data_IF_991391538259
#
_entry.id   IF_991391538259
#
_cell.length_a   1.000
_cell.length_b   1.000
_cell.length_c   1.000
_cell.angle_alpha   90.00
_cell.angle_beta   90.00
_cell.angle_gamma   90.00
#
_symmetry.space_group_name_H-M   'P 1'
#
loop_
_entity.id
_entity.type
_entity.pdbx_description
1 polymer ?
#
# COMPACT_ATOMS: atom_id res chain seq x y z
N UNK A 1 16.96 13.89 -27.99
CA UNK A 1 16.21 13.89 -26.56
C UNK A 1 14.91 14.16 -26.80
N UNK A 2 13.99 14.35 -28.12
CA UNK A 2 12.56 15.15 -28.07
C UNK A 2 11.89 13.44 -28.28
N UNK A 3 12.24 12.84 -28.88
CA UNK A 3 11.54 11.66 -29.31
C UNK A 3 10.81 10.48 -28.18
N UNK A 4 11.84 10.64 -27.11
CA UNK A 4 11.23 9.52 -26.19
C UNK A 4 9.89 10.11 -25.05
N UNK A 5 10.11 11.72 -24.98
CA UNK A 5 8.52 12.50 -24.20
C UNK A 5 7.03 12.07 -25.25
N UNK A 6 7.42 12.02 -26.59
CA UNK A 6 6.41 11.82 -27.27
C UNK A 6 6.11 10.19 -27.37
N UNK A 7 7.08 9.15 -27.06
CA UNK A 7 5.72 7.78 -26.85
C UNK A 7 5.42 7.93 -25.11
N UNK A 8 5.41 8.77 -24.25
CA UNK A 8 4.80 8.95 -23.08
C UNK A 8 3.25 9.26 -23.35
N UNK A 9 2.73 9.67 -24.74
CA UNK A 9 1.69 10.43 -24.53
C UNK A 9 0.84 9.59 -26.12
N UNK A 10 1.32 8.57 -26.65
CA UNK A 10 0.76 8.30 -27.49
C UNK A 10 -0.80 7.54 -27.65
N UNK A 11 -1.21 8.50 -27.83
CA UNK A 11 -2.94 8.19 -28.18
C UNK A 11 -3.55 7.07 -29.24
N UNK A 12 -2.33 6.16 -29.16
CA UNK A 12 -2.67 5.14 -30.25
C UNK A 12 -3.18 3.94 -29.85
N UNK A 13 -4.73 3.86 -30.39
CA UNK A 13 -5.65 2.73 -29.31
C UNK A 13 -5.56 1.15 -29.40
N UNK A 14 -4.30 0.47 -30.08
CA UNK A 14 -3.89 -0.60 -30.22
C UNK A 14 -3.04 -0.69 -29.15
N UNK A 15 -2.12 0.43 -28.82
CA UNK A 15 -1.05 0.75 -27.25
C UNK A 15 -1.94 0.58 -25.97
N UNK A 16 -3.33 1.35 -26.07
CA UNK A 16 -3.99 1.31 -24.92
C UNK A 16 -4.77 0.14 -24.45
N UNK A 17 -5.28 -0.65 -26.25
CA UNK A 17 -6.02 -1.67 -25.84
C UNK A 17 -4.93 -3.31 -25.06
N UNK A 18 -3.85 -3.04 -25.93
CA UNK A 18 -2.48 -4.07 -25.39
C UNK A 18 -1.69 -3.52 -24.12
N UNK A 19 -1.88 -2.52 -23.40
CA UNK A 19 -1.84 -2.16 -22.40
C UNK A 19 -3.45 -2.34 -21.62
N UNK A 20 -4.23 -2.38 -21.59
CA UNK A 20 -5.19 -2.60 -20.81
C UNK A 20 -5.62 -4.07 -20.60
N UNK A 21 -5.15 -4.87 -21.59
CA UNK A 21 -5.46 -6.50 -21.70
C UNK A 21 -3.95 -6.95 -20.72
N UNK A 22 -3.15 -6.15 -21.09
CA UNK A 22 -1.55 -6.62 -20.23
C UNK A 22 -2.12 -6.69 -18.09
N UNK A 23 -2.85 -4.91 -18.30
CA UNK A 23 -2.86 -4.61 -16.66
C UNK A 23 -4.02 -5.97 -16.42
N UNK A 24 -5.56 -6.30 -17.54
CA UNK A 24 -6.36 -7.18 -17.13
C UNK A 24 -5.72 -8.68 -16.41
N UNK A 25 -4.62 -8.58 -17.32
CA UNK A 25 -3.86 -9.95 -17.23
C UNK A 25 -3.31 -9.98 -16.18
N UNK A 26 -2.20 -9.01 -15.52
CA UNK A 26 -1.29 -9.08 -14.25
C UNK A 26 -2.28 -8.81 -13.08
N UNK A 27 -3.58 -8.27 -12.80
CA UNK A 27 -4.54 -8.13 -12.49
C UNK A 27 -5.04 -9.57 -12.14
N UNK A 28 -5.57 -10.34 -13.16
CA UNK A 28 -5.58 -11.90 -13.34
C UNK A 28 -4.66 -12.57 -12.51
N UNK A 29 -3.68 -12.53 -12.76
CA UNK A 29 -2.37 -13.20 -12.22
C UNK A 29 -2.35 -13.09 -10.74
N UNK A 30 -1.96 -12.15 -10.38
CA UNK A 30 -1.95 -11.19 -8.96
C UNK A 30 -3.44 -11.70 -8.14
N UNK A 31 -4.59 -11.90 -8.86
CA UNK A 31 -6.06 -13.05 -8.30
C UNK A 31 -5.33 -14.24 -7.73
N UNK A 32 -4.66 -14.97 -8.62
CA UNK A 32 -4.46 -16.16 -8.19
C UNK A 32 -3.03 -16.27 -6.98
N UNK A 33 -1.88 -15.69 -7.01
CA UNK A 33 -0.89 -15.36 -6.18
C UNK A 33 -1.60 -15.25 -5.06
N UNK A 34 -2.63 -14.45 -4.57
CA UNK A 34 -2.93 -13.96 -3.27
C UNK A 34 -4.17 -14.47 -2.32
N UNK A 35 -3.94 -16.13 -2.10
CA UNK A 35 -4.05 -16.40 -0.96
C UNK A 35 -2.96 -16.72 -0.09
N UNK A 36 -3.06 -16.07 0.91
CA UNK A 36 -1.74 -15.70 1.74
C UNK A 36 -0.01 -15.98 1.86
N UNK A 37 0.31 -14.98 1.60
CA UNK A 37 2.10 -14.91 1.72
C UNK A 37 2.37 -14.43 3.21
N UNK A 38 2.75 -15.15 3.87
CA UNK A 38 3.81 -14.95 4.64
C UNK A 38 5.06 -15.39 4.16
N UNK A 39 6.40 -14.70 3.36
CA UNK A 39 6.87 -14.33 2.65
C UNK A 39 7.78 -14.21 3.27
N UNK A 40 8.75 -15.08 3.88
CA UNK A 40 10.38 -14.15 4.66
C UNK A 40 11.25 -13.84 3.44
N UNK A 41 10.89 -14.40 2.40
CA UNK A 41 11.90 -13.93 1.56
C UNK A 41 12.01 -12.27 0.85
N UNK A 42 13.18 -12.30 0.93
CA UNK A 42 13.48 -10.58 0.55
C UNK A 42 13.94 -10.63 -0.96
N UNK A 43 12.93 -9.23 -1.49
CA UNK A 43 12.63 -9.08 -2.54
C UNK A 43 13.33 -7.58 -3.25
N UNK A 44 13.92 -7.71 -4.66
CA UNK A 44 14.34 -6.12 -4.99
C UNK A 44 13.83 -5.27 -5.06
N UNK A 45 14.34 -4.02 -4.40
CA UNK A 45 13.34 -2.88 -5.07
C UNK A 45 14.48 -1.70 -5.30
N UNK A 46 13.98 -1.14 -6.46
CA UNK A 46 14.85 0.47 -6.46
C UNK A 46 14.11 1.60 -5.48
N UNK A 47 14.70 1.24 -4.63
CA UNK A 47 14.51 2.74 -3.32
C UNK A 47 15.16 2.33 -2.15
N UNK A 48 16.07 3.14 -1.72
CA UNK A 48 17.29 3.13 -1.21
C UNK A 48 16.94 3.52 0.00
N UNK A 49 15.79 3.61 0.77
CA UNK A 49 15.69 4.58 2.05
C UNK A 49 14.66 3.60 2.99
N UNK A 50 15.10 2.95 3.65
CA UNK A 50 14.44 2.75 4.91
C UNK A 50 12.72 2.75 4.90
N UNK A 51 11.67 2.11 4.98
CA UNK A 51 10.06 2.76 4.82
C UNK A 51 9.53 1.24 4.96
N UNK A 52 8.72 1.87 5.77
CA UNK A 52 7.32 0.35 5.50
C UNK A 52 5.73 1.15 5.25
N UNK A 53 5.82 0.22 4.34
CA UNK A 53 3.94 0.65 3.62
C UNK A 53 2.98 -0.42 4.49
N UNK A 54 1.74 0.15 4.80
CA UNK A 54 1.28 -0.24 4.74
C UNK A 54 -0.97 -0.15 4.66
N UNK A 55 -1.22 -1.58 4.57
CA UNK A 55 -3.14 -1.27 4.03
C UNK A 55 -3.48 -2.21 5.15
N UNK A 56 -4.69 -1.59 5.75
CA UNK A 56 -5.47 -2.13 6.35
C UNK A 56 -7.05 -3.13 5.38
N UNK A 57 -7.90 -3.67 5.46
CA UNK A 57 -8.92 -4.02 5.66
C UNK A 57 -10.15 -4.41 6.43
N UNK A 58 -11.17 -3.82 6.91
CA UNK A 58 -11.84 -3.83 8.14
C UNK A 58 -13.18 -3.97 7.54
N UNK A 59 -13.71 -5.45 8.68
CA UNK A 59 -14.86 -6.06 8.45
C UNK A 59 -15.96 -4.84 8.37
N UNK A 60 -16.15 -3.82 8.51
CA UNK A 60 -17.54 -3.05 8.82
C UNK A 60 -17.23 -1.81 8.39
N UNK A 61 -17.79 -0.21 9.08
CA UNK A 61 -17.53 0.80 9.38
C UNK A 61 -16.65 1.20 10.81
N UNK A 62 -16.73 0.21 11.44
CA UNK A 62 -15.95 0.80 12.47
C UNK A 62 -14.64 0.45 12.33
N UNK A 63 -13.42 1.85 13.12
CA UNK A 63 -12.74 1.83 12.50
C UNK A 63 -11.57 0.39 13.21
N UNK A 64 -11.86 0.01 14.79
CA UNK A 64 -11.24 -0.70 15.36
C UNK A 64 -11.86 -2.73 14.61
N UNK A 65 -12.31 -2.51 13.88
CA UNK A 65 -12.36 -3.89 12.95
C UNK A 65 -11.82 -4.51 11.57
N UNK A 66 -10.60 -3.97 11.76
CA UNK A 66 -9.23 -4.46 11.43
C UNK A 66 -9.29 -6.06 11.12
N UNK A 67 -9.62 -6.64 9.89
CA UNK A 67 -9.74 -8.01 9.43
C UNK A 67 -8.78 -8.39 8.49
N UNK A 68 -7.77 -7.46 7.81
CA UNK A 68 -6.49 -8.11 7.47
C UNK A 68 -6.02 -6.77 7.43
N UNK A 69 -4.26 -7.21 7.90
CA UNK A 69 -3.21 -6.15 7.44
C UNK A 69 -2.01 -6.71 7.13
N UNK A 70 -1.74 -5.69 6.03
CA UNK A 70 -0.52 -6.32 4.74
C UNK A 70 0.52 -4.57 5.06
N UNK A 71 2.15 -5.25 5.76
CA UNK A 71 2.72 -4.83 5.40
C UNK A 71 4.03 -5.08 4.71
N UNK A 72 4.49 -4.25 4.37
CA UNK A 72 5.97 -4.23 3.26
C UNK A 72 6.79 -3.18 4.10
N UNK A 73 7.75 -4.00 4.60
CA UNK A 73 9.11 -3.47 4.80
C UNK A 73 10.01 -3.39 3.86
N UNK A 74 10.89 -1.93 3.25
CA UNK A 74 11.80 -1.96 2.75
C UNK A 74 13.08 -1.76 3.73
N UNK A 75 14.06 -1.99 3.29
CA UNK A 75 15.29 -2.05 4.16
C UNK A 75 16.87 -2.09 2.67
N UNK A 76 17.45 -1.65 2.85
CA UNK A 76 18.76 -1.76 1.83
C UNK A 76 18.37 -2.12 0.48
N UNK A 77 17.21 -1.67 -0.41
CA UNK A 77 17.49 -1.72 -1.49
C UNK A 77 16.33 -3.35 -1.99
N UNK A 78 15.78 -3.67 -0.58
CA UNK A 78 15.09 -5.32 -1.10
C UNK A 78 13.82 -4.93 0.21
N UNK A 79 12.75 -5.41 0.03
CA UNK A 79 11.32 -5.52 0.59
C UNK A 79 10.97 -6.85 0.96
N UNK A 80 10.26 -7.07 1.78
CA UNK A 80 9.08 -8.58 2.65
C UNK A 80 8.20 -8.28 2.74
N UNK A 81 6.96 -8.75 2.23
CA UNK A 81 5.63 -8.73 2.58
C UNK A 81 5.35 -9.59 4.06
N UNK A 82 4.23 -9.01 4.67
CA UNK A 82 3.67 -9.75 5.83
C UNK A 82 2.63 -9.62 5.85
N UNK A 83 1.46 -9.85 5.56
CA UNK A 83 0.08 -10.45 4.95
C UNK A 83 -0.92 -10.86 6.28
N UNK A 84 -1.48 -10.56 7.12
CA UNK A 84 -1.79 -11.26 8.04
C UNK A 84 -4.06 -10.98 8.08
N UNK A 85 -4.38 -12.32 7.61
CA UNK A 85 -6.21 -12.42 8.40
C UNK A 85 -5.77 -12.28 10.24
N UNK A 86 -7.05 -11.31 10.41
CA UNK A 86 -6.99 -10.99 12.18
C UNK A 86 -8.03 -10.83 12.09
N UNK A 87 -8.85 -12.37 13.14
CA UNK A 87 -9.97 -11.91 13.87
C UNK A 87 -10.43 -10.75 13.86
N UNK A 88 -11.41 -9.90 13.86
CA UNK A 88 -11.90 -8.72 14.54
C UNK A 88 -12.57 -8.62 15.75
N UNK A 89 -13.08 -10.16 15.60
CA UNK A 89 -14.28 -10.47 16.81
C UNK A 89 -15.81 -9.41 16.94
N UNK A 90 -16.10 -9.21 15.61
CA UNK A 90 -17.34 -8.48 15.03
C UNK A 90 -18.06 -9.52 14.63
N UNK A 91 -19.52 -9.13 14.39
CA UNK A 91 -20.73 -9.72 14.19
C UNK A 91 -21.08 -9.37 12.27
N UNK A 92 -20.54 -8.45 12.10
CA UNK A 92 -20.87 -7.91 11.27
C UNK A 92 -19.86 -7.78 10.01
N UNK A 93 -19.55 -7.83 8.53
CA UNK A 93 -18.81 -7.68 7.61
C UNK A 93 -19.62 -7.36 6.85
N UNK A 94 -19.76 -6.04 6.65
CA UNK A 94 -20.58 -5.22 5.65
C UNK A 94 -19.83 -4.72 4.63
N UNK A 95 -18.37 -5.04 4.72
CA UNK A 95 -17.15 -4.66 3.65
C UNK A 95 -16.96 -6.17 2.67
N UNK A 96 -17.36 -7.14 2.92
CA UNK A 96 -16.96 -7.84 2.05
C UNK A 96 -16.69 -7.83 0.90
N UNK A 97 -17.41 -6.96 0.20
CA UNK A 97 -18.17 -6.90 -1.70
C UNK A 97 -16.97 -6.58 -1.62
N UNK A 98 -16.31 -5.49 -0.73
CA UNK A 98 -15.18 -4.80 -1.56
C UNK A 98 -14.09 -5.68 -1.44
N UNK A 99 -13.48 -6.25 -0.43
CA UNK A 99 -12.41 -7.06 0.14
C UNK A 99 -12.31 -8.60 -0.13
N UNK A 100 -13.97 -8.87 -0.60
CA UNK A 100 -14.01 -11.21 -0.59
C UNK A 100 -13.50 -11.65 0.82
N UNK A 101 -13.28 -10.71 2.16
CA UNK A 101 -13.03 -11.29 3.71
C UNK A 101 -14.14 -11.48 4.16
N UNK A 102 -14.34 -12.80 4.48
CA UNK A 102 -15.71 -13.37 4.62
C UNK A 102 -15.69 -13.59 6.51
N UNK A 103 -16.45 -13.93 7.29
CA UNK A 103 -16.10 -13.95 8.90
C UNK A 103 -15.94 -15.47 8.79
N UNK A 104 -15.99 -16.29 8.13
CA UNK A 104 -15.71 -17.75 8.04
C UNK A 104 -13.91 -17.62 7.40
N UNK A 105 -13.63 -17.07 6.86
CA UNK A 105 -12.61 -16.72 6.41
C UNK A 105 -11.17 -16.19 7.80
N UNK A 106 -11.94 -15.31 8.66
CA UNK A 106 -11.06 -14.69 9.62
C UNK A 106 -11.57 -15.88 11.16
N UNK A 107 -11.98 -16.82 10.97
CA UNK A 107 -12.70 -17.67 11.82
C UNK A 107 -11.98 -17.79 12.99
N UNK A 108 -10.95 -18.59 12.23
CA UNK A 108 -9.68 -19.18 13.14
C UNK A 108 -8.19 -18.26 12.98
N UNK A 109 -8.46 -17.11 12.16
CA UNK A 109 -6.99 -16.39 12.54
C UNK A 109 -7.06 -15.82 13.71
N UNK A 110 -5.83 -15.29 13.77
CA UNK A 110 -5.26 -15.02 15.30
C UNK A 110 -5.90 -13.68 15.10
N UNK A 111 -5.85 -13.18 16.62
CA UNK A 111 -6.55 -11.50 16.42
C UNK A 111 -5.63 -10.51 16.75
N UNK A 112 -5.63 -9.51 16.63
CA UNK A 112 -4.70 -8.73 16.34
C UNK A 112 -3.58 -8.11 17.33
N UNK A 113 -4.28 -8.41 18.54
CA UNK A 113 -2.79 -8.40 19.57
C UNK A 113 -1.78 -9.49 19.81
N UNK A 114 -2.29 -10.38 18.89
CA UNK A 114 -1.03 -11.89 18.57
C UNK A 114 -0.71 -11.75 17.27
N UNK A 115 -0.53 -10.87 16.64
CA UNK A 115 -0.28 -10.16 15.41
C UNK A 115 0.74 -9.27 15.54
N UNK A 116 0.19 -8.26 16.22
CA UNK A 116 1.14 -7.20 16.55
C UNK A 116 2.32 -6.67 17.42
N UNK A 117 2.73 -8.04 17.99
CA UNK A 117 3.99 -8.19 17.97
C UNK A 117 4.95 -8.81 16.94
N UNK A 118 4.85 -9.08 15.98
CA UNK A 118 5.33 -9.45 14.55
C UNK A 118 5.79 -8.30 13.92
N UNK A 119 4.85 -6.94 13.75
CA UNK A 119 4.97 -6.36 12.81
C UNK A 119 5.48 -5.32 13.21
N UNK A 120 4.86 -4.65 14.89
CA UNK A 120 5.25 -3.35 15.54
C UNK A 120 6.85 -3.00 15.39
N UNK A 121 7.81 -3.70 14.96
CA UNK A 121 9.24 -2.98 15.08
C UNK A 121 9.57 -2.62 13.81
N UNK A 122 8.71 -3.03 12.61
CA UNK A 122 7.86 -2.23 11.39
C UNK A 122 7.51 -0.87 11.39
N UNK A 123 7.14 -0.53 12.53
CA UNK A 123 6.37 0.81 12.65
C UNK A 123 7.65 1.55 13.26
N UNK A 124 7.92 1.24 14.77
CA UNK A 124 8.24 1.70 15.50
C UNK A 124 9.51 2.13 14.83
N UNK A 125 9.69 3.92 15.31
CA UNK A 125 10.57 4.54 14.60
C UNK A 125 10.84 4.42 13.21
N UNK A 126 10.00 4.69 12.55
CA UNK A 126 9.66 4.23 11.19
C UNK A 126 9.46 5.33 10.36
N UNK A 127 9.76 5.84 8.92
CA UNK A 127 8.75 6.04 8.30
C UNK A 127 7.71 5.50 7.68
N UNK A 128 6.81 5.75 7.97
CA UNK A 128 5.40 4.76 8.27
C UNK A 128 4.14 4.92 6.95
N UNK A 129 4.16 4.76 5.55
CA UNK A 129 3.51 5.02 4.68
C UNK A 129 2.08 4.54 4.43
N UNK A 130 1.17 5.07 4.19
CA UNK A 130 -0.04 4.86 3.23
C UNK A 130 -0.57 5.65 2.43
N UNK A 131 -1.66 4.78 1.49
CA UNK A 131 -2.19 5.63 0.84
C UNK A 131 -4.02 5.82 0.99
N UNK A 132 -4.19 6.91 1.86
CA UNK A 132 -5.22 7.66 2.16
C UNK A 132 -5.35 7.60 3.88
N UNK A 133 -4.62 8.10 4.48
CA UNK A 133 -4.64 7.99 6.09
C UNK A 133 -5.93 7.69 6.81
N UNK A 134 -7.06 8.91 6.09
CA UNK A 134 -7.87 8.89 7.17
C UNK A 134 -9.22 7.24 6.62
N UNK A 135 -8.40 6.43 6.06
CA UNK A 135 -8.98 4.91 5.69
C UNK A 135 -8.14 4.19 7.06
N UNK A 136 -6.75 4.43 6.56
CA UNK A 136 -5.95 3.19 7.07
C UNK A 136 -4.95 3.32 8.70
N UNK A 137 -4.62 4.59 8.79
CA UNK A 137 -3.71 5.27 9.95
C UNK A 137 -5.39 5.25 11.50
N UNK A 138 -6.14 5.90 10.97
CA UNK A 138 -7.65 5.65 11.53
C UNK A 138 -8.19 4.33 12.15
N UNK A 139 -8.04 3.75 11.49
CA UNK A 139 -7.96 1.75 11.61
C UNK A 139 -7.07 1.33 12.58
N UNK A 140 -5.38 1.58 12.14
CA UNK A 140 -4.62 1.28 12.71
C UNK A 140 -4.78 1.51 14.33
N UNK A 141 -5.09 2.87 14.29
CA UNK A 141 -5.05 3.78 16.16
C UNK A 141 -6.59 2.87 16.31
N UNK A 142 -7.80 2.63 15.92
CA UNK A 142 -9.16 2.48 16.70
C UNK A 142 -8.60 0.73 17.21
N UNK A 143 -7.65 0.12 16.12
CA UNK A 143 -7.38 -1.14 16.54
C UNK A 143 -6.69 -1.55 17.45
N UNK A 144 -5.19 -0.48 17.36
CA UNK A 144 -4.46 -0.91 18.57
C UNK A 144 -5.19 -0.52 19.84
N UNK A 145 -6.14 0.60 20.01
CA UNK A 145 -7.08 1.49 20.87
C UNK A 145 -7.57 0.23 21.67
N UNK A 146 -8.69 -0.27 20.52
CA UNK A 146 -9.17 -1.72 21.04
C UNK A 146 -8.54 -3.04 21.83
N UNK A 147 -7.61 -2.98 21.28
CA UNK A 147 -6.24 -4.14 21.93
C UNK A 147 -5.51 -3.63 22.94
N UNK A 148 -5.57 -2.17 23.60
CA UNK A 148 -4.80 -1.97 24.64
C UNK A 148 -3.74 -1.59 24.48
N UNK A 149 -3.18 -1.41 23.13
CA UNK A 149 -1.92 -1.19 22.64
C UNK A 149 -1.38 0.34 22.68
N UNK A 150 -0.68 0.43 23.11
CA UNK A 150 0.25 1.85 23.05
C UNK A 150 0.23 2.15 21.50
N UNK A 151 0.24 3.33 21.05
CA UNK A 151 0.69 3.65 19.21
C UNK A 151 1.76 3.79 19.72
N UNK A 152 2.72 2.96 18.55
CA UNK A 152 4.18 3.82 18.13
C UNK A 152 4.54 4.78 17.80
N UNK A 153 5.96 5.44 18.13
CA UNK A 153 6.26 6.34 17.86
C UNK A 153 6.51 6.33 16.17
N UNK A 154 6.42 6.55 14.95
CA UNK A 154 6.29 7.07 14.00
C UNK A 154 6.75 8.19 13.28
N UNK A 155 7.00 8.50 11.81
CA UNK A 155 7.21 9.33 10.95
C UNK A 155 6.07 8.91 10.06
N UNK A 156 5.00 9.39 10.16
CA UNK A 156 3.53 9.29 9.06
C UNK A 156 3.97 9.63 7.88
N UNK A 157 3.51 9.34 6.93
CA UNK A 157 3.14 9.59 5.72
C UNK A 157 2.13 9.34 4.59
N UNK A 158 1.15 10.24 4.69
CA UNK A 158 -0.08 9.77 3.64
C UNK A 158 0.42 9.96 2.10
N UNK A 159 0.52 9.32 0.99
CA UNK A 159 0.27 9.76 -0.42
C UNK A 159 -0.75 10.58 -0.82
N UNK A 160 -1.60 10.35 -0.11
CA UNK A 160 -3.17 10.75 -0.67
C UNK A 160 -2.99 12.62 -0.88
N UNK A 161 -2.96 12.45 0.26
CA UNK A 161 -2.92 14.31 0.77
C UNK A 161 -1.59 14.84 -0.51
N UNK A 162 0.22 14.02 -0.56
CA UNK A 162 0.75 14.06 -1.31
C UNK A 162 0.57 14.74 -2.16
N UNK A 163 -0.47 13.93 -3.43
CA UNK A 163 -1.15 13.85 -4.54
C UNK A 163 -2.04 15.13 -4.58
N UNK A 164 -3.38 15.31 -3.97
CA UNK A 164 -3.75 16.18 -3.41
C UNK A 164 -3.23 17.88 -3.67
N UNK A 165 -2.19 17.70 -2.65
CA UNK A 165 -1.25 18.90 -2.67
C UNK A 165 -0.99 19.66 -3.69
N UNK A 166 -0.51 18.78 -4.72
CA UNK A 166 0.24 19.08 -6.31
C UNK A 166 -0.53 19.29 -7.51
N UNK A 167 -1.72 18.12 -7.83
CA UNK A 167 -2.34 17.90 -8.95
C UNK A 167 -3.69 18.82 -8.70
N UNK A 168 -3.83 19.85 -8.58
CA UNK A 168 -5.35 20.50 -8.70
C UNK A 168 -6.43 20.20 -10.01
N UNK A 169 -5.62 20.05 -11.03
CA UNK A 169 -5.96 19.72 -12.28
C UNK A 169 -6.56 17.82 -12.23
N UNK A 170 -6.49 17.55 -11.42
CA UNK A 170 -6.80 15.46 -11.43
C UNK A 170 -8.26 15.58 -10.94
N UNK A 171 -9.26 15.02 -11.46
CA UNK A 171 -10.75 14.65 -11.44
C UNK A 171 -10.64 13.66 -10.18
N UNK A 172 -9.70 13.65 -10.13
CA UNK A 172 -9.86 11.54 -8.59
C UNK A 172 -7.97 11.83 -8.11
N UNK A 173 -8.71 11.18 -6.91
CA UNK A 173 -7.41 10.99 -6.04
C UNK A 173 -7.18 9.27 -5.61
N UNK A 174 -8.20 8.63 -6.53
CA UNK A 174 -8.14 7.63 -5.62
C UNK A 174 -7.18 6.49 -6.59
N UNK A 175 -6.71 5.45 -5.48
CA UNK A 175 -5.14 5.31 -6.27
C UNK A 175 -5.29 4.47 -7.36
N UNK A 176 -5.75 3.69 -7.74
CA UNK A 176 -6.11 3.50 -9.01
C UNK A 176 -6.20 4.25 -10.23
N UNK A 177 -6.68 5.83 -10.14
CA UNK A 177 -6.75 6.78 -10.83
C UNK A 177 -5.37 7.46 -11.00
N UNK A 178 -4.74 7.52 -9.52
CA UNK A 178 -3.44 7.86 -9.46
C UNK A 178 -2.44 6.75 -10.09
N UNK A 179 -2.42 5.44 -9.84
CA UNK A 179 -1.87 4.49 -11.37
C UNK A 179 -2.00 4.43 -12.56
N UNK A 180 -3.29 5.15 -13.05
CA UNK A 180 -3.31 5.22 -14.51
C UNK A 180 -2.66 6.56 -14.72
N UNK A 181 -3.06 7.34 -14.23
CA UNK A 181 -2.12 8.28 -14.43
C UNK A 181 -0.19 8.78 -14.51
N UNK A 182 0.03 8.05 -13.63
CA UNK A 182 1.27 7.71 -13.66
C UNK A 182 1.84 6.86 -14.65
N UNK A 183 0.90 6.18 -15.09
CA UNK A 183 1.38 4.97 -16.13
C UNK A 183 2.00 3.88 -15.61
N UNK A 184 1.35 3.56 -14.34
CA UNK A 184 2.49 2.26 -13.92
C UNK A 184 1.96 1.02 -14.17
N UNK A 185 2.85 0.08 -13.81
CA UNK A 185 2.22 -1.53 -14.18
C UNK A 185 1.56 -2.11 -12.89
N UNK A 186 1.66 -1.51 -12.03
CA UNK A 186 0.95 -2.25 -11.04
C UNK A 186 -0.16 -1.55 -10.62
N UNK A 187 -1.80 -2.07 -10.26
CA UNK A 187 -2.53 -1.96 -10.14
C UNK A 187 -3.12 -2.36 -8.66
N UNK A 188 -4.13 -1.20 -7.81
CA UNK A 188 -4.60 -1.84 -6.40
C UNK A 188 -5.68 -2.48 -6.68
N UNK A 189 -6.04 -3.31 -5.34
CA UNK A 189 -6.69 -4.03 -5.07
C UNK A 189 -7.53 -4.18 -3.90
N UNK A 190 -8.38 -3.65 -3.47
CA UNK A 190 -8.61 -4.31 -2.04
C UNK A 190 -9.34 -6.15 -2.00
N UNK A 191 -9.48 -6.42 -2.77
CA UNK A 191 -9.51 -8.32 -2.86
C UNK A 191 -7.94 -8.99 -2.94
N UNK A 192 -6.76 -8.05 -3.21
CA UNK A 192 -4.94 -8.41 -3.56
C UNK A 192 -4.08 -7.55 -2.72
N UNK A 193 -4.21 -7.56 -1.32
CA UNK A 193 -3.46 -6.84 -0.07
C UNK A 193 -2.10 -6.66 -0.96
N UNK A 194 -1.14 -7.47 -1.60
CA UNK A 194 0.09 -7.12 -2.03
C UNK A 194 0.14 -6.50 -3.51
N UNK A 195 -0.94 -6.62 -4.36
CA UNK A 195 -1.03 -5.48 -5.37
C UNK A 195 -1.04 -3.94 -4.99
N UNK A 196 -1.86 -3.51 -4.27
CA UNK A 196 -1.82 -2.13 -3.22
C UNK A 196 -0.19 -1.63 -2.81
N UNK A 197 0.09 -2.87 -2.36
CA UNK A 197 1.39 -2.71 -2.02
C UNK A 197 2.46 -2.40 -2.34
N UNK A 198 2.52 -2.79 -4.08
CA UNK A 198 3.26 -2.97 -5.25
C UNK A 198 2.80 -1.59 -5.82
N UNK A 199 1.56 -1.08 -5.69
CA UNK A 199 1.14 0.35 -6.40
C UNK A 199 2.03 1.10 -5.47
N UNK A 200 2.04 1.15 -4.42
CA UNK A 200 2.61 2.10 -3.39
C UNK A 200 4.29 2.16 -3.71
N UNK A 201 4.88 0.74 -3.54
CA UNK A 201 5.86 0.38 -4.21
C UNK A 201 6.77 1.52 -5.29
N UNK A 202 5.63 1.10 -6.16
CA UNK A 202 6.48 1.94 -7.49
C UNK A 202 5.99 2.94 -7.59
N UNK A 203 5.05 3.79 -7.22
CA UNK A 203 5.14 5.09 -6.78
C UNK A 203 6.29 5.72 -6.33
N UNK A 204 6.55 5.17 -5.16
CA UNK A 204 7.75 5.77 -4.30
C UNK A 204 9.24 5.14 -5.26
N UNK A 205 9.61 4.29 -6.07
CA UNK A 205 10.40 3.97 -6.79
C UNK A 205 10.55 4.99 -8.00
N UNK A 206 8.95 5.80 -8.53
CA UNK A 206 9.21 6.58 -9.55
C UNK A 206 9.50 7.85 -8.99
N UNK A 207 9.06 8.37 -7.57
CA UNK A 207 9.63 9.63 -7.07
C UNK A 207 10.12 9.42 -6.79
N UNK A 208 11.38 8.21 -6.43
CA UNK A 208 13.01 8.15 -6.28
C UNK A 208 13.56 8.72 -7.50
N UNK A 209 13.16 7.86 -8.30
CA UNK A 209 13.73 8.09 -10.17
C UNK A 209 13.41 10.09 -10.40
N UNK A 210 12.59 10.25 -10.58
CA UNK A 210 12.10 11.58 -11.59
C UNK A 210 11.96 12.93 -10.48
N UNK A 211 12.24 12.23 -9.15
CA UNK A 211 12.00 13.70 -7.64
C UNK A 211 12.89 13.00 -6.59
N UNK A 212 14.12 12.77 -6.65
CA UNK A 212 14.63 12.29 -5.42
C UNK A 212 14.52 13.50 -4.43
N UNK A 213 15.18 14.66 -4.39
CA UNK A 213 14.74 15.71 -3.84
C UNK A 213 13.63 16.09 -2.97
N UNK A 214 12.49 15.64 -3.60
CA UNK A 214 10.90 15.53 -3.15
C UNK A 214 10.45 14.71 -2.19
N UNK A 215 11.09 13.48 -2.89
CA UNK A 215 11.10 12.46 -1.88
C UNK A 215 11.59 12.09 -0.27
N UNK A 216 13.28 12.49 -0.48
CA UNK A 216 13.95 13.04 0.33
C UNK A 216 13.23 13.91 1.75
N UNK A 217 12.92 15.03 1.36
CA UNK A 217 12.02 15.91 2.25
C UNK A 217 10.83 15.11 2.76
N UNK A 218 10.02 14.33 1.83
CA UNK A 218 8.65 13.51 2.52
C UNK A 218 9.31 12.47 3.85
N UNK A 219 10.76 11.91 3.74
CA UNK A 219 10.90 11.01 4.30
C UNK A 219 11.29 11.55 5.80
N UNK A 220 11.75 12.69 5.26
CA UNK A 220 12.54 13.86 6.70
C UNK A 220 14.58 13.00 6.34
N UNK A 221 14.83 12.84 5.41
CA UNK A 221 16.04 12.41 5.15
C UNK A 221 16.88 13.58 5.04
N UNK A 222 17.52 13.51 5.54
CA UNK A 222 18.67 15.22 5.67
C UNK A 222 19.72 14.49 4.26
N UNK A 223 20.17 15.59 3.43
CA UNK A 223 21.01 15.68 1.93
C UNK A 223 22.58 15.41 3.14
N UNK A 224 22.74 14.15 2.01
CA UNK A 224 24.57 14.34 2.23
C UNK A 224 25.14 15.43 2.49
N UNK A 225 25.34 15.87 3.24
CA UNK A 225 26.78 17.30 2.43
C UNK A 225 28.00 16.67 1.57
N UNK A 226 28.11 17.02 0.82
CA UNK A 226 29.20 16.83 -0.05
C UNK A 226 30.59 17.42 0.13
#
# INVERSE_FOLDING_TARGET
>A
MFNFLRNLFSSDPEKKEERSRLRAQKKHDQRIASKQVLSDEWHPVNFPYQATIFNIQRANKGYGSTCQISVRYIENEQYKDMIYLVNPKVKSFSFSNYHDIKPEDVADAPVFKDVWPEIEPYFTGKNVITYYADAHLRALQATLQKNHISEPEMHFIDLYDYFCERHDSWESFSLDYVAEKLDLDSYPSAKHPKATLDTITEILELMYEKRPGILRKLLGVKAKRK
#
